data_IF_689112311312
#
_entry.id   IF_689112311312
#
_cell.length_a   1.000
_cell.length_b   1.000
_cell.length_c   1.000
_cell.angle_alpha   90.00
_cell.angle_beta   90.00
_cell.angle_gamma   90.00
#
_symmetry.space_group_name_H-M   'P 1'
#
loop_
_entity.id
_entity.type
_entity.pdbx_description
1 polymer ?
#
# COMPACT_ATOMS: atom_id res chain seq x y z
N UNK A 1 3.28 -3.73 30.15
CA UNK A 1 2.95 -2.12 30.03
C UNK A 1 3.83 -0.61 29.91
N UNK A 2 5.37 -1.06 28.96
CA UNK A 2 5.76 -0.47 28.53
C UNK A 2 5.30 0.93 27.87
N UNK A 3 4.59 0.71 26.63
CA UNK A 3 3.90 2.07 26.00
C UNK A 3 2.88 2.83 26.72
N UNK A 4 2.54 2.25 28.18
CA UNK A 4 1.89 3.01 28.76
C UNK A 4 2.81 4.30 29.48
N UNK A 5 3.89 4.18 29.70
CA UNK A 5 4.60 4.90 30.35
C UNK A 5 5.84 5.79 29.16
N UNK A 6 5.67 4.93 28.13
CA UNK A 6 6.45 6.07 27.24
C UNK A 6 6.53 6.18 25.62
N UNK A 7 6.36 7.44 24.93
CA UNK A 7 5.83 7.24 23.86
C UNK A 7 7.03 7.53 22.69
N UNK A 8 8.41 8.37 23.26
CA UNK A 8 9.60 7.91 22.83
C UNK A 8 10.01 6.83 23.62
N UNK A 9 11.01 5.96 23.16
CA UNK A 9 12.00 4.85 23.52
C UNK A 9 12.83 5.84 24.45
N UNK A 10 13.01 4.54 25.76
CA UNK A 10 13.45 5.22 26.46
C UNK A 10 13.64 6.33 27.55
N UNK A 11 12.11 7.07 27.25
CA UNK A 11 11.87 8.22 27.85
C UNK A 11 10.43 8.16 28.75
N UNK A 12 11.18 8.10 30.26
CA UNK A 12 9.61 7.47 30.75
C UNK A 12 9.04 8.97 31.14
N UNK A 13 7.65 8.77 31.10
CA UNK A 13 6.33 9.59 31.04
C UNK A 13 5.35 9.48 32.01
N UNK A 14 4.07 10.62 32.06
CA UNK A 14 3.57 9.95 32.91
C UNK A 14 2.51 8.83 32.59
N UNK A 15 1.31 7.78 33.31
CA UNK A 15 1.09 6.91 32.83
C UNK A 15 0.02 7.13 31.81
N UNK A 16 -0.29 6.96 30.82
CA UNK A 16 -1.54 7.20 29.93
C UNK A 16 -1.49 5.76 29.38
N UNK A 17 -3.04 5.45 29.08
CA UNK A 17 -3.14 4.18 28.64
C UNK A 17 -3.34 4.06 26.83
N UNK A 18 -2.84 3.82 26.06
CA UNK A 18 -2.70 3.78 24.69
C UNK A 18 -3.64 2.80 23.85
N UNK A 19 -4.46 3.81 22.78
CA UNK A 19 -5.15 3.10 21.86
C UNK A 19 -4.82 2.96 20.99
N UNK A 20 -4.98 2.26 19.75
CA UNK A 20 -4.42 2.01 18.53
C UNK A 20 -5.73 3.47 17.72
N UNK A 21 -4.65 4.00 17.22
CA UNK A 21 -5.66 4.95 15.51
C UNK A 21 -6.46 4.04 14.81
N UNK A 22 -7.47 4.39 14.51
CA UNK A 22 -7.64 3.81 13.10
C UNK A 22 -6.38 3.96 11.94
N UNK A 23 -5.72 4.70 11.82
CA UNK A 23 -5.15 4.90 10.48
C UNK A 23 -3.51 3.67 11.30
N UNK A 24 -3.29 3.90 12.40
CA UNK A 24 -2.49 2.62 13.20
C UNK A 24 -2.84 1.34 12.80
N UNK A 25 -4.66 0.91 13.13
CA UNK A 25 -4.89 -0.27 13.01
C UNK A 25 -4.84 -0.29 11.18
N UNK A 26 -5.10 0.65 10.23
CA UNK A 26 -5.29 0.54 8.78
C UNK A 26 -3.69 -0.37 8.41
N UNK A 27 -2.88 0.39 8.93
CA UNK A 27 -0.87 0.49 8.42
C UNK A 27 -0.93 -1.19 8.98
N UNK A 28 -1.35 -1.34 10.07
CA UNK A 28 -0.65 -2.96 10.67
C UNK A 28 -1.93 -3.84 9.59
N UNK A 29 -3.09 -3.75 9.22
CA UNK A 29 -3.64 -4.46 8.33
C UNK A 29 -2.74 -4.69 6.84
N UNK A 30 -2.19 -4.14 6.20
CA UNK A 30 -1.74 -3.53 5.48
C UNK A 30 -0.44 -4.16 5.02
N UNK A 31 0.71 -3.53 6.46
CA UNK A 31 2.20 -4.08 5.67
C UNK A 31 1.89 -5.37 6.18
N UNK A 32 1.36 -5.74 7.33
CA UNK A 32 1.22 -6.95 8.29
C UNK A 32 0.78 -8.08 7.69
N UNK A 33 -0.58 -8.00 8.31
CA UNK A 33 -1.83 -8.97 8.19
C UNK A 33 -1.78 -9.49 7.15
N UNK A 34 -2.49 -8.59 6.40
CA UNK A 34 -2.32 -9.38 4.79
C UNK A 34 -1.42 -9.84 4.16
N UNK A 35 -0.12 -9.48 4.02
CA UNK A 35 0.93 -9.84 3.55
C UNK A 35 0.91 -11.42 4.35
N UNK A 36 1.05 -11.36 5.32
CA UNK A 36 0.93 -12.56 5.99
C UNK A 36 0.43 -13.56 5.81
N UNK A 37 -1.39 -13.40 5.19
CA UNK A 37 -2.26 -14.04 5.12
C UNK A 37 -2.19 -14.31 3.91
N UNK A 38 -2.20 -13.53 2.63
CA UNK A 38 -1.46 -14.02 1.70
C UNK A 38 -0.50 -15.42 1.33
N UNK A 39 0.93 -15.12 2.01
CA UNK A 39 1.95 -15.46 2.31
C UNK A 39 1.59 -17.32 2.55
N UNK A 40 0.84 -17.26 3.49
CA UNK A 40 0.36 -18.22 4.05
C UNK A 40 -0.59 -19.31 3.44
N UNK A 41 -1.28 -18.61 2.40
CA UNK A 41 -2.35 -18.66 1.66
C UNK A 41 -1.02 -19.78 -0.29
N UNK A 42 -0.41 -19.03 0.14
CA UNK A 42 0.43 -19.62 -0.99
C UNK A 42 1.67 -20.35 -0.12
N UNK A 43 2.19 -20.84 0.45
CA UNK A 43 3.08 -21.53 1.00
C UNK A 43 2.36 -23.03 1.28
N UNK A 44 0.83 -23.17 1.40
CA UNK A 44 -0.07 -23.87 1.45
C UNK A 44 -0.98 -24.43 0.68
N UNK A 45 -0.39 -23.80 -0.51
CA UNK A 45 -1.45 -23.87 -2.16
C UNK A 45 -2.61 -23.91 -1.75
N UNK A 46 -3.51 -22.96 -0.95
CA UNK A 46 -4.47 -22.39 -0.58
C UNK A 46 -4.94 -21.28 -1.12
N UNK A 47 -5.54 -21.20 -2.63
CA UNK A 47 -6.53 -20.20 -2.95
C UNK A 47 -7.40 -19.29 -2.25
N UNK A 48 -7.82 -20.08 -1.39
CA UNK A 48 -9.29 -19.12 -0.38
C UNK A 48 -8.95 -18.17 0.34
N UNK A 49 -7.03 -18.49 1.08
CA UNK A 49 -6.39 -17.39 1.68
C UNK A 49 -6.04 -16.55 1.26
N UNK A 50 -5.34 -16.38 -0.23
CA UNK A 50 -4.97 -15.28 -1.13
C UNK A 50 -5.74 -14.49 -1.80
N UNK A 51 -7.03 -15.29 -2.08
CA UNK A 51 -8.10 -14.50 -2.55
C UNK A 51 -8.69 -13.45 -0.99
N UNK A 52 -9.14 -14.30 -0.21
CA UNK A 52 -9.30 -13.55 1.38
C UNK A 52 -8.18 -11.85 1.30
N UNK A 53 -6.88 -12.48 1.24
CA UNK A 53 -5.79 -11.32 1.38
C UNK A 53 -6.31 -10.64 0.95
N UNK A 54 -6.55 -10.55 -0.77
CA UNK A 54 -6.91 -9.09 -1.58
C UNK A 54 -8.19 -8.55 -1.71
N UNK A 55 -8.93 -9.41 -1.08
CA UNK A 55 -10.20 -9.23 -0.82
C UNK A 55 -10.33 -8.03 0.67
N UNK A 56 -9.50 -8.12 1.42
CA UNK A 56 -9.29 -7.66 2.70
C UNK A 56 -8.60 -6.09 2.10
N UNK A 57 -7.49 -6.08 1.36
CA UNK A 57 -7.10 -4.82 0.44
C UNK A 57 -7.85 -3.76 -0.19
N UNK A 58 -8.95 -4.78 -0.64
CA UNK A 58 -10.35 -4.18 -1.55
C UNK A 58 -11.30 -3.25 -0.50
N UNK A 59 -11.32 -4.02 0.75
CA UNK A 59 -11.96 -3.10 1.84
C UNK A 59 -11.33 -1.96 2.80
N UNK A 60 -9.93 -2.20 3.14
CA UNK A 60 -9.06 -0.92 3.61
C UNK A 60 -9.29 -0.06 2.66
N UNK A 61 -9.31 1.53 3.62
CA UNK A 61 -9.15 2.67 2.88
C UNK A 61 -7.96 2.79 1.83
N UNK A 62 -7.91 3.56 0.99
CA UNK A 62 -6.48 4.09 0.63
C UNK A 62 -5.67 4.49 1.42
N UNK A 63 -4.25 4.30 1.02
CA UNK A 63 -2.99 4.77 1.75
C UNK A 63 -2.92 6.07 1.27
N UNK A 64 -2.75 7.57 2.16
CA UNK A 64 -2.28 8.84 2.21
C UNK A 64 -1.35 8.94 1.83
N UNK A 65 -0.56 8.89 1.28
CA UNK A 65 1.08 9.21 1.13
C UNK A 65 1.38 10.22 -0.54
N UNK A 66 2.71 10.96 -0.08
CA UNK A 66 3.10 11.82 -1.25
C UNK A 66 3.33 11.13 -2.65
N UNK A 67 3.08 9.61 -2.66
CA UNK A 67 3.19 9.29 -4.06
C UNK A 67 1.98 9.14 -4.47
N UNK A 68 0.81 8.84 -3.79
CA UNK A 68 -0.72 8.29 -3.91
C UNK A 68 -1.03 10.21 -4.77
N UNK A 69 -0.55 11.04 -3.44
CA UNK A 69 -0.97 12.69 -3.58
C UNK A 69 -0.66 12.77 -5.34
N UNK A 70 0.41 12.76 -5.35
CA UNK A 70 1.12 12.65 -7.38
C UNK A 70 0.28 12.21 -8.32
N UNK A 71 -0.24 10.68 -7.89
CA UNK A 71 -0.90 10.07 -8.87
C UNK A 71 -2.69 10.99 -8.94
N UNK A 72 -2.90 11.23 -7.43
CA UNK A 72 -4.75 11.79 -8.09
C UNK A 72 -4.18 12.74 -8.87
N UNK A 73 -3.50 13.63 -8.34
CA UNK A 73 -3.28 14.98 -9.71
C UNK A 73 -3.37 14.87 -10.74
N UNK A 74 -2.83 13.31 -11.14
CA UNK A 74 -3.07 13.09 -12.92
C UNK A 74 -4.78 12.33 -12.93
N UNK A 75 -5.23 12.50 -11.73
CA UNK A 75 -6.60 12.11 -11.94
C UNK A 75 -6.83 10.44 -12.15
N UNK A 76 -5.70 10.21 -11.30
CA UNK A 76 -5.81 8.81 -11.27
C UNK A 76 -6.25 7.95 -10.17
N UNK A 77 -7.56 7.21 -10.63
CA UNK A 77 -8.45 6.54 -9.19
C UNK A 77 -7.72 5.70 -8.55
N UNK A 78 -7.91 6.21 -7.30
CA UNK A 78 -7.28 5.31 -6.21
C UNK A 78 -8.32 5.12 -4.84
N UNK A 79 -9.28 4.20 -4.94
CA UNK A 79 -10.78 3.26 -4.25
C UNK A 79 -10.14 3.27 -2.50
N UNK A 80 -8.72 2.30 -2.40
CA UNK A 80 -8.61 1.32 -1.41
C UNK A 80 -7.16 1.05 -1.69
N UNK A 81 -6.96 0.47 -0.69
CA UNK A 81 -5.71 -0.24 -0.27
C UNK A 81 -4.96 -0.86 -1.15
N UNK A 82 -5.74 -1.84 -2.08
CA UNK A 82 -5.45 -2.70 -3.27
C UNK A 82 -4.76 -1.56 -4.44
N UNK A 83 -5.68 -0.61 -4.78
CA UNK A 83 -5.38 0.59 -5.45
C UNK A 83 -4.08 1.09 -5.24
N UNK A 84 -3.79 1.78 -3.91
CA UNK A 84 -2.50 2.34 -3.25
C UNK A 84 -1.55 1.68 -3.67
N UNK A 85 -1.22 0.08 -2.82
CA UNK A 85 -0.59 -0.49 -3.24
C UNK A 85 0.11 -0.80 -4.43
N UNK A 86 -0.71 -0.65 -5.65
CA UNK A 86 -0.26 -1.24 -6.62
C UNK A 86 0.20 0.05 -7.44
N UNK A 87 -0.20 1.10 -7.41
CA UNK A 87 0.19 2.49 -7.28
C UNK A 87 1.50 2.87 -6.66
N UNK A 88 1.82 2.34 -5.58
CA UNK A 88 2.99 2.96 -4.79
C UNK A 88 4.12 1.73 -5.41
N UNK A 89 3.64 0.42 -5.51
CA UNK A 89 5.00 -0.10 -6.24
C UNK A 89 4.94 0.34 -7.41
N UNK A 90 4.14 0.43 -8.67
CA UNK A 90 4.65 0.94 -10.09
C UNK A 90 5.47 1.94 -9.78
N UNK A 91 5.04 3.11 -9.02
CA UNK A 91 5.78 4.04 -8.55
C UNK A 91 7.41 3.74 -8.13
N UNK A 92 7.38 2.77 -7.69
CA UNK A 92 8.57 2.63 -6.76
C UNK A 92 9.77 1.69 -8.04
N UNK A 93 9.14 0.45 -8.15
CA UNK A 93 9.92 0.00 -9.27
C UNK A 93 9.98 0.14 -10.71
N UNK A 94 9.17 0.96 -11.03
CA UNK A 94 9.14 1.95 -12.27
C UNK A 94 9.63 2.80 -13.04
N UNK A 95 8.47 3.96 -12.47
CA UNK A 95 8.33 5.26 -12.58
C UNK A 95 9.86 5.64 -12.30
N UNK A 96 10.15 5.61 -11.23
CA UNK A 96 11.41 6.43 -10.42
C UNK A 96 12.93 6.02 -11.04
N UNK A 97 12.79 4.63 -11.66
CA UNK A 97 13.94 4.61 -12.39
C UNK A 97 13.92 4.35 -14.09
N UNK A 98 12.59 4.73 -14.42
CA UNK A 98 12.47 5.05 -15.52
C UNK A 98 12.18 4.27 -16.68
N UNK A 99 11.92 2.97 -16.01
CA UNK A 99 11.66 1.69 -16.51
C UNK A 99 10.16 2.02 -17.62
N UNK A 100 10.30 2.41 -18.42
CA UNK A 100 9.44 2.67 -19.33
C UNK A 100 8.59 1.46 -20.59
N UNK A 101 9.85 1.53 -20.92
CA UNK A 101 9.72 0.41 -22.37
C UNK A 101 9.49 -1.30 -21.40
N UNK A 102 9.54 -1.64 -20.47
CA UNK A 102 9.53 -2.49 -19.37
C UNK A 102 8.17 -2.62 -18.63
N UNK A 103 7.39 -1.27 -18.84
CA UNK A 103 6.17 -1.23 -18.12
C UNK A 103 4.85 -1.01 -19.16
N UNK A 104 3.86 -2.40 -18.54
CA UNK A 104 2.77 -1.93 -19.74
C UNK A 104 2.01 -0.89 -19.99
N UNK A 105 2.37 -0.04 -19.01
CA UNK A 105 1.59 1.72 -18.72
C UNK A 105 2.00 2.13 -19.75
N UNK A 106 3.48 2.41 -18.69
CA UNK A 106 4.73 3.21 -19.83
C UNK A 106 4.60 2.89 -21.80
N UNK A 107 4.65 1.71 -21.34
CA UNK A 107 4.82 1.29 -23.44
C UNK A 107 3.41 1.90 -24.05
N UNK A 108 2.57 1.50 -23.36
CA UNK A 108 1.23 2.30 -23.69
C UNK A 108 1.32 3.80 -23.93
N UNK A 109 1.48 4.34 -23.14
CA UNK A 109 2.07 6.01 -23.66
C UNK A 109 3.01 6.36 -24.23
N UNK A 110 3.77 5.70 -24.63
CA UNK A 110 5.13 5.88 -25.78
C UNK A 110 4.60 5.83 -26.95
N UNK A 111 3.92 4.59 -26.95
CA UNK A 111 3.01 3.94 -28.35
C UNK A 111 1.89 4.91 -29.07
N UNK A 112 1.24 5.50 -28.06
CA UNK A 112 0.36 6.49 -27.87
C UNK A 112 0.88 7.81 -29.23
N UNK A 113 2.02 8.42 -28.29
CA UNK A 113 2.96 9.91 -28.03
C UNK A 113 3.36 9.48 -30.07
N UNK A 114 4.22 8.57 -30.51
CA UNK A 114 4.24 8.04 -31.69
C UNK A 114 3.40 7.94 -32.51
N UNK A 115 2.03 8.00 -32.57
CA UNK A 115 0.97 7.92 -33.28
C UNK A 115 0.76 9.82 -34.02
N UNK A 116 0.99 10.02 -35.37
CA UNK A 116 0.40 11.57 -35.55
C UNK A 116 -1.16 11.96 -35.41
N UNK A 117 -1.78 12.54 -35.00
CA UNK A 117 -3.02 12.70 -35.00
C UNK A 117 -4.01 13.22 -36.21
#
# INVERSE_FOLDING_TARGET
>A
DYWHYHYSFDEETAFKQKALGKQMIQNILINTVIPVLYAYGYVNSNEMFKAKALRWLEQVPAEQNSIIKGFEALNIVNKNAFDSQALIQLKNEYCNYKHCLQCAIGNRILKNEARPA
#
